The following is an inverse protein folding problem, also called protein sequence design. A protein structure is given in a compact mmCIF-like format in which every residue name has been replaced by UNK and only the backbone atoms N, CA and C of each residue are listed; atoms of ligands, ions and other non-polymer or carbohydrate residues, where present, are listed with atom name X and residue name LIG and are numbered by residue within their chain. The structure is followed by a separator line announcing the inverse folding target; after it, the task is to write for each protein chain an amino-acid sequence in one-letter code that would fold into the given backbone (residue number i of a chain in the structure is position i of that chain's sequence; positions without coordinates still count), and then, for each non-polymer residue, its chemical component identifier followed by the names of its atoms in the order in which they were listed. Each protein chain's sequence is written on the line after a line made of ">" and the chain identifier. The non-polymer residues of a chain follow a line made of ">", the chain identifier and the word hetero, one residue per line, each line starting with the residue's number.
data_IF_932863915347
#
_entry.id   IF_932863915347
#
_cell.length_a   1.000
_cell.length_b   1.000
_cell.length_c   1.000
_cell.angle_alpha   90.00
_cell.angle_beta   90.00
_cell.angle_gamma   90.00
#
_symmetry.space_group_name_H-M   'P 1'
#
loop_
_entity.id
_entity.type
_entity.pdbx_description
1 polymer ?
#
# COMPACT_ATOMS: atom_id res chain seq x y z
N UNK A 1 2.46 14.29 4.36
CA UNK A 1 1.61 13.18 3.94
C UNK A 1 0.48 13.40 3.02
N UNK A 2 -0.26 12.53 2.37
CA UNK A 2 -1.84 12.83 1.61
C UNK A 2 -1.66 14.22 1.11
N UNK A 3 -0.74 14.85 0.13
CA UNK A 3 -0.31 15.64 -0.55
C UNK A 3 -1.58 16.54 -1.22
N UNK A 4 -2.43 15.40 -1.86
CA UNK A 4 -3.33 15.63 -2.71
C UNK A 4 -4.48 16.50 -2.02
N UNK A 5 -4.08 16.42 -0.79
CA UNK A 5 -5.05 17.49 0.42
C UNK A 5 -4.88 18.66 -0.05
N UNK A 6 -3.77 19.16 -0.08
CA UNK A 6 -3.08 20.92 -0.48
C UNK A 6 -3.22 20.59 -2.09
N UNK A 7 -2.42 19.95 -2.82
CA UNK A 7 -2.39 20.14 -4.12
C UNK A 7 -3.02 19.72 -5.59
N UNK A 8 -4.53 19.61 -4.80
CA UNK A 8 -5.28 18.73 -5.70
C UNK A 8 -5.88 19.97 -6.77
N UNK A 9 -6.03 19.25 -7.78
CA UNK A 9 -6.58 19.85 -9.21
C UNK A 9 -7.14 21.23 -9.29
N UNK A 10 -6.76 22.51 -9.70
CA UNK A 10 -7.38 23.59 -9.26
C UNK A 10 -8.50 23.85 -10.22
N UNK A 11 -8.86 22.75 -11.24
CA UNK A 11 -10.00 22.83 -12.49
C UNK A 11 -10.63 22.99 -11.77
N UNK A 12 -11.19 22.03 -10.96
CA UNK A 12 -12.21 21.89 -9.98
C UNK A 12 -12.73 22.16 -8.35
N UNK A 13 -11.92 23.75 -8.25
CA UNK A 13 -11.63 24.04 -7.45
C UNK A 13 -12.92 25.38 -7.25
N UNK A 14 -13.60 24.97 -6.83
CA UNK A 14 -14.81 25.75 -6.60
C UNK A 14 -15.06 26.88 -5.86
N UNK A 15 -13.75 27.18 -5.40
CA UNK A 15 -13.60 29.01 -4.37
C UNK A 15 -12.27 29.02 -5.11
N UNK A 16 -11.47 30.72 -4.90
CA UNK A 16 -10.78 31.26 -5.13
C UNK A 16 -9.76 31.34 -4.01
N UNK A 17 -10.12 30.87 -2.72
CA UNK A 17 -9.04 30.56 -1.54
C UNK A 17 -7.66 28.87 -1.75
N UNK A 18 -8.63 28.17 -2.93
CA UNK A 18 -8.15 26.69 -2.35
C UNK A 18 -6.75 26.86 -3.97
N UNK A 19 -7.09 28.32 -4.76
CA UNK A 19 -5.70 27.93 -5.85
C UNK A 19 -4.69 28.99 -5.22
N UNK A 20 -5.14 29.88 -4.10
CA UNK A 20 -4.36 30.79 -3.65
C UNK A 20 -3.21 30.00 -3.06
N UNK A 21 -3.51 28.81 -2.05
CA UNK A 21 -2.96 28.27 -1.41
C UNK A 21 -2.28 27.17 -2.24
N UNK A 22 -2.75 26.43 -2.76
CA UNK A 22 -1.88 25.73 -4.05
C UNK A 22 -0.33 26.46 -4.21
N UNK A 23 -0.80 27.74 -4.75
CA UNK A 23 0.30 28.59 -5.45
C UNK A 23 1.39 28.87 -4.11
N UNK A 24 1.20 29.70 -3.23
CA UNK A 24 1.73 29.74 -1.59
C UNK A 24 2.83 28.35 -1.89
N UNK A 25 2.28 27.26 -1.98
CA UNK A 25 3.15 26.17 -1.58
C UNK A 25 3.77 25.73 -2.37
N UNK A 26 3.23 25.85 -3.95
CA UNK A 26 4.24 25.76 -5.25
C UNK A 26 5.09 27.19 -4.84
N UNK A 27 5.05 27.95 -5.07
CA UNK A 27 6.45 28.78 -4.54
C UNK A 27 7.19 28.69 -3.64
N UNK A 28 6.42 28.15 -2.21
CA UNK A 28 7.32 27.51 -1.16
C UNK A 28 8.24 26.46 -1.29
N UNK A 29 7.96 25.40 -2.22
CA UNK A 29 8.58 24.08 -2.86
C UNK A 29 10.04 24.88 -3.81
N UNK A 30 9.86 25.99 -4.68
CA UNK A 30 10.71 26.70 -5.18
C UNK A 30 11.68 27.03 -4.30
N UNK A 31 11.78 28.02 -3.20
CA UNK A 31 12.59 28.49 -2.31
C UNK A 31 12.83 27.41 -0.97
N UNK A 32 12.38 26.04 -1.52
CA UNK A 32 12.85 25.50 0.30
C UNK A 32 14.07 24.87 -0.45
N UNK A 33 14.76 25.52 0.51
CA UNK A 33 16.47 24.96 0.46
C UNK A 33 17.12 23.56 1.38
N UNK A 34 16.29 22.78 1.36
CA UNK A 34 16.19 21.16 1.44
C UNK A 34 15.50 20.31 0.39
N UNK A 35 15.45 18.99 1.23
CA UNK A 35 14.20 17.91 0.12
C UNK A 35 13.13 17.61 0.69
N UNK A 36 12.52 18.21 -0.25
CA UNK A 36 10.56 17.98 -0.60
C UNK A 36 10.46 16.92 -0.34
N UNK A 37 9.53 15.71 0.01
CA UNK A 37 8.88 14.72 0.49
C UNK A 37 7.79 14.50 0.18
N UNK A 38 7.16 14.10 -0.77
CA UNK A 38 5.73 14.16 -0.82
C UNK A 38 5.04 12.98 -0.65
N UNK A 39 4.27 12.54 -0.23
CA UNK A 39 3.50 11.23 -0.49
C UNK A 39 1.59 11.59 -1.12
N UNK A 40 0.95 10.69 -1.92
CA UNK A 40 -0.15 10.66 -2.24
C UNK A 40 -0.69 9.48 -2.75
N UNK A 41 -1.89 9.06 -2.44
CA UNK A 41 -2.59 7.97 -2.73
C UNK A 41 -3.12 8.26 -3.93
N UNK A 42 -4.05 9.95 -4.30
CA UNK A 42 -4.62 9.97 -5.91
C UNK A 42 -3.54 11.14 -6.41
N UNK A 43 -2.76 10.65 -7.00
CA UNK A 43 -1.48 11.27 -7.88
C UNK A 43 -2.57 11.95 -9.24
N UNK A 44 -3.47 11.23 -9.86
CA UNK A 44 -4.39 11.71 -10.81
C UNK A 44 -5.17 12.80 -10.45
N UNK A 45 -5.27 12.86 -8.85
CA UNK A 45 -6.13 14.30 -8.69
C UNK A 45 -5.02 15.64 -8.12
N UNK A 46 -3.84 15.15 -8.56
CA UNK A 46 -2.56 16.62 -8.14
C UNK A 46 -2.58 17.48 -9.49
N UNK A 47 -2.55 18.55 -9.24
CA UNK A 47 -2.24 19.90 -10.16
C UNK A 47 -1.26 19.78 -11.11
N UNK A 48 -1.45 19.94 -12.18
CA UNK A 48 0.04 19.56 -13.32
C UNK A 48 1.11 20.34 -12.89
N UNK A 49 0.54 21.58 -12.54
CA UNK A 49 1.68 22.04 -12.53
C UNK A 49 2.52 22.61 -11.26
N UNK A 50 2.25 21.69 -9.99
CA UNK A 50 2.75 21.10 -8.87
C UNK A 50 3.92 19.63 -9.79
N UNK A 51 2.57 19.21 -10.54
CA UNK A 51 3.59 17.74 -10.72
C UNK A 51 5.09 18.30 -11.48
N UNK A 52 5.13 19.42 -11.95
CA UNK A 52 6.35 19.76 -12.81
C UNK A 52 7.36 19.94 -11.94
N UNK A 53 6.99 20.17 -10.82
CA UNK A 53 7.99 20.97 -9.91
C UNK A 53 8.88 19.18 -8.67
N UNK A 54 7.97 18.65 -8.92
CA UNK A 54 8.72 17.46 -8.50
C UNK A 54 9.96 16.71 -9.64
N UNK A 55 11.14 16.07 -9.24
CA UNK A 55 12.41 16.06 -9.90
C UNK A 55 12.19 14.27 -10.01
N UNK A 56 11.54 14.23 -9.05
CA UNK A 56 11.40 12.70 -9.03
C UNK A 56 9.86 12.29 -8.90
N UNK A 57 9.36 11.03 -9.24
CA UNK A 57 7.83 10.22 -8.78
C UNK A 57 8.53 9.21 -8.85
N UNK A 58 7.96 8.32 -7.84
CA UNK A 58 8.04 7.25 -7.13
C UNK A 58 6.55 6.69 -7.11
N UNK A 59 6.42 5.59 -7.97
CA UNK A 59 4.83 5.02 -7.62
C UNK A 59 5.58 3.42 -7.09
N UNK A 60 4.59 3.31 -5.98
CA UNK A 60 4.76 2.13 -4.82
C UNK A 60 3.96 1.39 -5.93
N UNK A 61 4.57 0.52 -6.07
CA UNK A 61 3.45 -1.20 -6.95
C UNK A 61 3.07 -1.87 -5.80
N UNK A 62 2.28 -3.15 -5.76
CA UNK A 62 2.66 -4.11 -4.96
C UNK A 62 3.36 -4.98 -5.12
N UNK A 63 3.96 -6.23 -4.42
CA UNK A 63 4.94 -6.96 -4.49
C UNK A 63 4.78 -7.89 -5.19
N UNK A 64 6.19 -7.90 -5.99
CA UNK A 64 7.09 -8.57 -6.94
C UNK A 64 6.40 -10.83 -6.23
N UNK A 65 6.22 -11.56 -7.29
CA UNK A 65 5.94 -12.46 -6.03
C UNK A 65 7.14 -13.00 -5.09
N UNK A 66 8.29 -13.09 -5.58
CA UNK A 66 9.74 -13.20 -5.00
C UNK A 66 9.49 -12.19 -4.05
N UNK A 67 9.17 -11.08 -3.56
CA UNK A 67 8.67 -10.32 -3.04
C UNK A 67 8.20 -10.76 -1.70
N UNK A 68 7.31 -11.34 -2.18
CA UNK A 68 5.84 -11.21 -1.58
C UNK A 68 6.99 -12.79 -0.38
N UNK A 69 7.81 -13.80 -1.39
CA UNK A 69 7.93 -14.83 -0.29
C UNK A 69 8.71 -14.27 0.81
N UNK A 70 9.52 -13.44 0.01
CA UNK A 70 10.22 -12.95 1.15
C UNK A 70 9.73 -11.92 2.56
N UNK A 71 9.00 -11.15 2.42
CA UNK A 71 8.03 -10.64 3.29
C UNK A 71 7.46 -11.69 4.24
N UNK A 72 6.62 -12.85 3.30
CA UNK A 72 6.25 -13.63 4.36
C UNK A 72 7.26 -14.70 4.97
N UNK A 73 8.78 -14.85 4.80
CA UNK A 73 9.50 -15.61 4.90
C UNK A 73 9.89 -14.48 6.53
N UNK A 74 10.45 -13.41 6.20
CA UNK A 74 10.58 -12.27 6.84
C UNK A 74 9.50 -11.99 8.51
N UNK A 75 8.65 -12.29 8.04
CA UNK A 75 7.25 -11.80 8.86
C UNK A 75 6.37 -13.01 9.62
N UNK A 76 6.87 -13.97 9.35
CA UNK A 76 5.69 -14.86 9.34
C UNK A 76 6.80 -16.27 9.77
N UNK A 77 7.72 -16.43 9.19
CA UNK A 77 8.87 -17.44 9.00
C UNK A 77 9.59 -17.44 10.14
N UNK A 78 10.36 -16.56 10.54
CA UNK A 78 11.51 -16.07 11.71
C UNK A 78 12.42 -16.03 10.60
N UNK A 79 12.40 -15.74 9.56
CA UNK A 79 13.20 -15.32 8.72
C UNK A 79 14.28 -16.74 7.96
N UNK A 80 13.63 -17.63 8.23
CA UNK A 80 13.85 -18.80 8.11
C UNK A 80 13.04 -19.32 6.55
N UNK A 81 14.64 -19.44 5.24
CA UNK A 81 13.85 -19.93 4.12
C UNK A 81 13.42 -21.11 4.07
N UNK A 82 14.12 -21.93 4.60
CA UNK A 82 13.74 -23.75 4.05
C UNK A 82 12.40 -23.81 5.24
N UNK A 83 11.47 -23.13 5.73
CA UNK A 83 10.30 -23.27 6.55
C UNK A 83 9.00 -23.09 5.79
N UNK A 84 9.41 -22.37 4.23
CA UNK A 84 8.58 -22.01 3.30
C UNK A 84 8.44 -23.34 2.38
N UNK A 85 6.88 -23.44 2.69
CA UNK A 85 6.13 -24.47 2.23
C UNK A 85 5.79 -24.46 0.64
N UNK A 86 5.95 -25.80 -0.04
CA UNK A 86 5.43 -25.46 -1.23
C UNK A 86 4.08 -24.81 -1.57
N UNK A 87 3.27 -25.18 -0.73
CA UNK A 87 1.72 -25.02 -0.35
C UNK A 87 1.66 -23.60 -0.04
N UNK A 88 2.14 -22.74 1.17
CA UNK A 88 2.37 -21.33 1.43
C UNK A 88 2.72 -20.51 0.03
N UNK A 89 3.90 -21.21 -0.89
CA UNK A 89 3.72 -20.14 -1.99
C UNK A 89 3.18 -20.08 -3.06
N UNK A 90 2.32 -21.76 -3.25
CA UNK A 90 1.45 -21.78 -4.16
C UNK A 90 0.05 -20.64 -3.83
N UNK A 91 0.18 -20.54 -2.70
CA UNK A 91 -1.28 -19.58 -1.95
C UNK A 91 -0.84 -17.98 -2.04
N UNK A 92 1.01 -18.17 -2.46
CA UNK A 92 1.22 -16.95 -2.03
C UNK A 92 1.12 -15.85 -3.45
N UNK A 93 1.53 -16.73 -4.34
CA UNK A 93 1.65 -16.64 -5.94
C UNK A 93 -0.52 -15.74 -6.45
N UNK A 94 -1.90 -16.35 -5.59
CA UNK A 94 -2.57 -15.67 -6.18
C UNK A 94 -2.68 -14.18 -5.17
N UNK A 95 -2.08 -13.73 -4.04
CA UNK A 95 -1.84 -12.31 -3.59
C UNK A 95 -1.52 -11.40 -4.61
N UNK A 96 -1.76 -11.43 -5.46
CA UNK A 96 -1.43 -10.23 -6.30
C UNK A 96 -1.11 -8.56 -6.03
N UNK A 97 -2.21 -8.24 -5.12
CA UNK A 97 -2.45 -6.56 -4.80
C UNK A 97 -1.77 -6.74 -3.24
N UNK A 98 -0.66 -7.93 -3.17
CA UNK A 98 0.12 -7.83 -1.70
C UNK A 98 0.72 -6.44 -1.36
N UNK A 99 0.63 -5.68 -0.56
CA UNK A 99 1.76 -4.28 -0.11
C UNK A 99 2.47 -4.98 1.13
N UNK A 100 3.26 -3.99 1.17
CA UNK A 100 4.05 -4.24 2.83
C UNK A 100 3.25 -4.15 3.98
N UNK A 101 2.41 -3.34 3.75
CA UNK A 101 1.34 -2.75 4.58
C UNK A 101 0.43 -3.55 5.46
N UNK A 102 -0.35 -4.76 4.01
CA UNK A 102 -0.89 -5.79 4.52
C UNK A 102 -0.20 -6.67 5.76
N UNK A 103 1.09 -6.89 5.16
CA UNK A 103 2.05 -7.81 6.77
C UNK A 103 2.32 -7.00 8.05
N UNK A 104 2.45 -5.85 7.71
CA UNK A 104 2.26 -4.95 8.72
C UNK A 104 1.14 -4.87 9.43
N UNK A 105 0.30 -5.04 9.00
CA UNK A 105 -1.29 -5.40 9.66
C UNK A 105 -1.39 -5.97 10.26
N UNK A 106 -1.25 -7.12 9.42
CA UNK A 106 -1.36 -8.96 10.04
C UNK A 106 -0.53 -9.17 11.36
N UNK A 107 0.77 -8.29 11.13
CA UNK A 107 1.54 -8.89 12.45
C UNK A 107 1.14 -7.94 13.88
N UNK A 108 0.26 -6.79 13.34
CA UNK A 108 -0.19 -5.84 14.36
C UNK A 108 -1.13 -7.16 15.39
N UNK A 109 -2.36 -7.57 14.34
CA UNK A 109 -3.07 -8.49 15.05
C UNK A 109 -2.43 -9.44 15.34
N UNK A 110 -1.90 -10.43 14.69
CA UNK A 110 -0.66 -11.42 15.88
C UNK A 110 -0.45 -11.24 17.25
N UNK A 111 0.41 -9.71 17.34
CA UNK A 111 0.74 -9.35 18.47
C UNK A 111 -0.49 -8.58 19.33
N UNK A 112 -1.43 -8.28 19.07
CA UNK A 112 -2.74 -8.16 20.03
C UNK A 112 -3.58 -9.45 19.93
N UNK A 113 -3.67 -10.46 19.16
CA UNK A 113 -4.78 -11.85 19.42
C UNK A 113 -3.70 -12.75 20.44
N UNK A 114 -2.12 -12.35 20.21
CA UNK A 114 -1.32 -13.29 20.66
C UNK A 114 -1.63 -13.39 22.28
N UNK A 115 -1.50 -15.33 22.42
CA UNK A 115 -1.59 -14.87 24.04
C UNK A 115 -0.15 -14.63 24.30
N UNK A 116 0.14 -13.94 25.50
CA UNK A 116 1.61 -14.00 26.22
C UNK A 116 2.45 -14.89 25.98
N UNK A 117 2.31 -16.49 26.25
CA UNK A 117 2.86 -17.06 26.35
C UNK A 117 2.90 -17.67 25.53
N UNK A 118 2.37 -18.32 24.22
CA UNK A 118 1.97 -18.84 23.26
C UNK A 118 2.88 -17.91 22.20
N UNK A 119 3.93 -18.95 21.33
CA UNK A 119 3.82 -18.29 19.89
C UNK A 119 3.00 -17.99 18.93
N UNK A 120 4.02 -16.76 18.55
CA UNK A 120 2.94 -15.78 17.34
C UNK A 120 2.57 -17.10 16.28
N UNK A 121 1.14 -16.49 16.22
CA UNK A 121 0.44 -17.27 15.17
C UNK A 121 1.58 -18.23 13.96
N UNK A 122 1.24 -19.64 13.84
CA UNK A 122 1.81 -20.41 12.93
C UNK A 122 1.69 -19.64 11.28
N UNK A 123 2.86 -20.09 10.80
CA UNK A 123 2.97 -19.16 9.02
C UNK A 123 1.49 -19.58 7.94
N UNK A 124 1.09 -20.79 8.88
CA UNK A 124 -0.70 -20.87 7.74
C UNK A 124 -1.59 -20.17 8.93
N UNK A 125 -1.63 -19.44 10.03
CA UNK A 125 -2.60 -19.11 10.51
C UNK A 125 -2.14 -17.42 10.02
N UNK A 126 -1.08 -17.02 9.67
CA UNK A 126 -0.48 -15.83 9.48
C UNK A 126 -1.09 -15.70 8.09
N UNK A 127 -0.64 -16.84 7.05
CA UNK A 127 -1.09 -16.68 6.03
C UNK A 127 -2.69 -16.33 5.68
N UNK A 128 -3.85 -17.27 5.91
CA UNK A 128 -4.85 -17.26 6.35
C UNK A 128 -5.67 -15.67 6.70
N UNK A 129 -4.85 -14.94 7.73
CA UNK A 129 -5.27 -13.84 8.05
C UNK A 129 -4.60 -12.75 6.68
N UNK A 130 -3.63 -13.02 5.84
CA UNK A 130 -2.97 -12.46 5.07
C UNK A 130 -3.98 -12.31 3.90
N UNK A 131 -4.50 -13.49 3.46
CA UNK A 131 -5.38 -13.56 2.65
C UNK A 131 -6.95 -12.68 2.62
N UNK A 132 -7.20 -12.76 4.12
CA UNK A 132 -8.29 -12.07 4.65
C UNK A 132 -8.06 -10.70 4.16
N UNK A 133 -7.02 -10.01 4.53
CA UNK A 133 -6.70 -8.92 4.45
C UNK A 133 -6.69 -8.20 2.70
N UNK A 134 -6.16 -9.14 2.46
CA UNK A 134 -5.75 -8.66 0.82
C UNK A 134 -7.36 -9.28 0.41
N UNK A 135 -8.42 -9.88 0.78
CA UNK A 135 -9.49 -10.20 -0.30
C UNK A 135 -10.54 -8.66 0.30
N UNK A 136 -10.07 -7.64 1.12
CA UNK A 136 -10.37 -6.60 1.40
C UNK A 136 -10.69 -5.40 0.82
N UNK A 137 -9.42 -5.66 -0.21
CA UNK A 137 -9.16 -4.80 -1.44
C UNK A 137 -9.99 -4.49 -2.40
N UNK A 138 -10.48 -3.28 -2.44
CA UNK A 138 -11.16 -2.81 -3.42
C UNK A 138 -11.13 -3.36 -5.32
N UNK A 139 -9.61 -3.32 -5.27
CA UNK A 139 -9.12 -3.92 -6.63
C UNK A 139 -9.36 -5.65 -6.30
N UNK A 140 -9.20 -6.25 -5.58
CA UNK A 140 -9.58 -7.53 -5.42
C UNK A 140 -11.07 -7.96 -5.23
N UNK A 141 -11.72 -7.03 -5.27
CA UNK A 141 -13.18 -7.37 -4.66
C UNK A 141 -13.74 -7.28 -6.20
N UNK A 142 -13.46 -6.35 -6.81
CA UNK A 142 -14.42 -5.77 -8.33
C UNK A 142 -13.46 -6.97 -9.30
N UNK A 143 -12.41 -7.89 -8.91
CA UNK A 143 -12.37 -8.87 -10.10
C UNK A 143 -13.09 -9.72 -9.58
N UNK A 144 -13.07 -10.36 -8.70
CA UNK A 144 -13.99 -11.12 -8.50
C UNK A 144 -15.84 -11.04 -9.19
N UNK A 145 -16.34 -9.67 -9.20
CA UNK A 145 -17.51 -9.17 -9.39
C UNK A 145 -17.98 -9.55 -10.52
N UNK A 146 -16.54 -10.05 -11.58
CA UNK A 146 -17.07 -10.20 -12.80
C UNK A 146 -16.64 -11.31 -13.59
N UNK A 147 -16.52 -12.27 -12.40
CA UNK A 147 -16.95 -13.39 -12.92
C UNK A 147 -18.16 -14.22 -12.55
N UNK A 148 -19.06 -13.98 -13.39
CA UNK A 148 -20.28 -14.84 -13.67
C UNK A 148 -20.17 -16.24 -13.52
N UNK A 149 -20.71 -16.98 -12.70
CA UNK A 149 -20.92 -18.42 -12.80
C UNK A 149 -22.36 -18.83 -14.06
N UNK A 150 -21.36 -19.31 -14.91
CA UNK A 150 -22.36 -20.21 -16.36
C UNK A 150 -22.64 -21.67 -15.08
N UNK A 151 -23.63 -21.78 -15.38
CA UNK A 151 -24.69 -22.64 -14.97
C UNK A 151 -23.97 -23.96 -15.03
#
# INVERSE_FOLDING_TARGET
>A
DEADSFLRSRQRAERSYEVTEVNQMLAGMERFAGIFIATTNLFDQLDEAALRRFSFKIHFRPLAPAQRERMFIAEALGGEPAALSAAQRQRLVLLDQLAPGDFAAVRRQALILGEPDSPAWTGDEFLDQLEAEHRLKPEVRQQRGMGFVRH
#
